data_IF_852628126792
#
_entry.id   IF_852628126792
#
_cell.length_a   1.000
_cell.length_b   1.000
_cell.length_c   1.000
_cell.angle_alpha   90.00
_cell.angle_beta   90.00
_cell.angle_gamma   90.00
#
_symmetry.space_group_name_H-M   'P 1'
#
loop_
_entity.id
_entity.type
_entity.pdbx_description
1 polymer ?
#
# COMPACT_ATOMS: atom_id res chain seq x y z
N UNK A 1 -12.41 -27.39 0.58
CA UNK A 1 -11.49 -26.60 0.84
C UNK A 1 -11.38 -25.71 -0.02
N UNK A 2 -12.27 -24.10 -0.26
CA UNK A 2 -11.96 -23.05 -1.22
C UNK A 2 -13.57 -22.51 -1.24
N UNK A 3 -13.47 -21.87 -0.38
CA UNK A 3 -14.47 -21.18 0.16
C UNK A 3 -14.08 -19.54 0.64
N UNK A 4 -12.84 -19.49 0.41
CA UNK A 4 -12.02 -17.89 0.94
C UNK A 4 -12.10 -16.73 0.21
N UNK A 5 -12.79 -16.97 -1.33
CA UNK A 5 -12.56 -15.91 -2.21
C UNK A 5 -13.51 -16.05 -3.18
N UNK A 6 -15.33 -15.53 -2.21
CA UNK A 6 -16.35 -15.82 -2.93
C UNK A 6 -17.04 -14.57 -1.85
N UNK A 7 -16.18 -13.18 -1.75
CA UNK A 7 -16.53 -12.29 -0.84
C UNK A 7 -16.43 -11.54 -1.70
N UNK A 8 -17.17 -11.42 -3.15
CA UNK A 8 -16.49 -10.57 -4.07
C UNK A 8 -17.21 -8.77 -3.88
N UNK A 9 -17.89 -8.47 -2.88
CA UNK A 9 -18.26 -7.44 -3.17
C UNK A 9 -17.76 -6.51 -1.44
N UNK A 10 -17.65 -7.07 -0.04
CA UNK A 10 -17.92 -6.83 0.83
C UNK A 10 -16.58 -6.53 1.16
N UNK A 11 -15.40 -6.29 0.85
CA UNK A 11 -14.51 -5.28 1.62
C UNK A 11 -13.55 -4.75 0.65
N UNK A 12 -13.80 -3.95 -0.53
CA UNK A 12 -13.14 -2.86 -0.71
C UNK A 12 -12.10 -1.99 -0.08
N UNK A 13 -12.72 -1.84 1.14
CA UNK A 13 -11.77 -1.23 2.11
C UNK A 13 -10.48 -1.79 2.45
N UNK A 14 -10.77 -3.52 3.18
CA UNK A 14 -9.54 -4.34 3.21
C UNK A 14 -8.65 -4.54 1.89
N UNK A 15 -9.45 -4.79 0.86
CA UNK A 15 -8.47 -5.05 -0.37
C UNK A 15 -7.83 -3.90 -0.61
N UNK A 16 -8.16 -2.37 -0.36
CA UNK A 16 -7.27 -1.63 -0.38
C UNK A 16 -6.39 -1.35 0.59
N UNK A 17 -6.27 -1.78 1.79
CA UNK A 17 -5.34 -2.26 2.83
C UNK A 17 -4.51 -3.10 2.79
N UNK A 18 -4.88 -4.25 2.30
CA UNK A 18 -3.90 -5.28 1.33
C UNK A 18 -3.14 -4.72 0.35
N UNK A 19 -3.57 -3.99 -0.55
CA UNK A 19 -2.89 -3.23 -1.35
C UNK A 19 -1.93 -2.38 -1.02
N UNK A 20 -1.84 -1.69 0.04
CA UNK A 20 -1.52 -0.68 0.83
C UNK A 20 -0.65 -1.10 1.49
N UNK A 21 -1.08 -2.41 2.14
CA UNK A 21 0.50 -3.29 3.09
C UNK A 21 1.76 -3.38 2.06
N UNK A 22 0.52 -4.43 0.58
CA UNK A 22 1.88 -4.61 0.02
C UNK A 22 2.54 -3.15 -0.83
N UNK A 23 2.27 -2.19 -1.20
CA UNK A 23 2.84 -1.19 -1.60
C UNK A 23 4.22 -0.74 -0.56
N UNK A 24 3.79 -0.96 0.88
CA UNK A 24 4.32 -0.91 1.94
C UNK A 24 5.98 -1.44 1.78
N UNK A 25 5.54 -3.05 1.82
CA UNK A 25 6.59 -3.98 2.08
C UNK A 25 7.38 -3.71 0.22
N UNK A 26 7.16 -3.80 -0.63
CA UNK A 26 7.76 -3.60 -2.01
C UNK A 26 8.54 -2.11 -1.86
N UNK A 27 8.09 -1.44 -1.52
CA UNK A 27 8.65 -0.35 -1.40
C UNK A 27 9.95 0.11 -0.29
N UNK A 28 9.59 -0.91 0.52
CA UNK A 28 10.61 -0.89 1.71
C UNK A 28 11.64 -2.02 1.42
N UNK A 29 11.65 -3.22 1.04
CA UNK A 29 12.26 -4.42 -0.27
C UNK A 29 13.33 -3.36 -1.59
N UNK A 30 12.34 -2.40 -2.03
CA UNK A 30 13.41 -1.88 -3.35
C UNK A 30 14.23 -0.32 -2.91
N UNK A 31 13.92 -0.09 -1.61
CA UNK A 31 14.95 0.80 -1.08
C UNK A 31 16.28 0.44 -0.64
N UNK A 32 16.85 0.72 -0.53
CA UNK A 32 18.24 0.55 -0.19
C UNK A 32 18.83 1.28 1.43
N UNK A 33 17.48 1.43 2.24
CA UNK A 33 17.56 1.79 3.57
C UNK A 33 16.17 1.74 3.86
N UNK A 34 15.89 2.27 5.20
CA UNK A 34 14.46 3.18 5.99
C UNK A 34 13.58 3.48 4.95
N UNK A 35 12.73 3.70 4.86
CA UNK A 35 11.66 4.44 3.67
C UNK A 35 11.57 5.97 4.67
N UNK A 36 11.92 6.65 3.95
CA UNK A 36 11.34 8.31 4.60
C UNK A 36 10.35 8.74 4.75
N UNK A 37 9.81 9.29 5.95
CA UNK A 37 8.37 9.64 6.26
C UNK A 37 7.30 10.11 4.75
N UNK A 38 8.26 11.07 4.26
CA UNK A 38 7.14 11.49 2.78
C UNK A 38 7.17 10.25 1.84
N UNK A 39 7.67 9.34 1.86
CA UNK A 39 7.55 8.26 0.86
C UNK A 39 6.64 7.31 1.92
N UNK A 40 6.24 7.02 3.18
CA UNK A 40 5.64 6.33 3.66
C UNK A 40 4.28 7.36 3.51
N UNK A 41 4.25 8.27 3.67
CA UNK A 41 2.93 9.71 3.91
C UNK A 41 2.50 9.28 2.36
N UNK A 42 2.93 9.02 1.17
CA UNK A 42 2.62 9.19 0.12
C UNK A 42 2.18 7.66 -0.27
N UNK A 43 2.63 6.34 0.28
CA UNK A 43 2.58 5.31 -0.02
C UNK A 43 0.95 5.09 0.66
N UNK A 44 0.71 5.92 2.32
CA UNK A 44 -0.37 5.67 2.61
C UNK A 44 -1.37 6.72 2.00
N UNK A 45 -1.12 7.76 1.18
CA UNK A 45 -2.20 8.60 0.30
C UNK A 45 -2.43 9.81 1.30
N UNK A 46 -1.96 10.10 2.65
CA UNK A 46 -1.55 10.89 3.42
C UNK A 46 -0.63 12.57 2.31
N UNK A 47 -0.07 12.31 1.20
CA UNK A 47 0.34 13.31 0.88
C UNK A 47 0.88 13.15 -0.57
N UNK A 48 0.39 14.17 -1.13
CA UNK A 48 0.24 14.29 -3.11
C UNK A 48 1.73 13.43 -3.35
N UNK A 49 1.95 13.12 -4.36
CA UNK A 49 3.34 12.36 -5.25
C UNK A 49 4.09 13.91 -4.70
N UNK A 50 5.42 13.98 -4.15
CA UNK A 50 6.48 15.02 -4.55
C UNK A 50 6.31 15.38 -5.50
N UNK A 51 6.00 16.22 -6.27
CA UNK A 51 6.41 17.34 -7.79
C UNK A 51 7.55 17.16 -7.87
N UNK A 52 8.53 16.32 -8.46
CA UNK A 52 9.42 16.96 -9.09
C UNK A 52 9.64 17.55 -9.78
N UNK A 53 10.40 18.89 -9.17
CA UNK A 53 10.15 20.55 -9.30
C UNK A 53 11.79 20.52 -9.81
#
# INVERSE_FOLDING_TARGET
>A
MNDQLDVDIHDRDVLNEIEMMTNLIIATSESDGPLTQNQIDFILGVSEKPTDG
#
